data_IF_348678360415
#
_entry.id   IF_348678360415
#
_cell.length_a   1.000
_cell.length_b   1.000
_cell.length_c   1.000
_cell.angle_alpha   90.00
_cell.angle_beta   90.00
_cell.angle_gamma   90.00
#
_symmetry.space_group_name_H-M   'P 1'
#
loop_
_entity.id
_entity.type
_entity.pdbx_description
1 polymer ?
#
# COMPACT_ATOMS: atom_id res chain seq x y z
N UNK A 1 -1.42 -7.65 10.61
CA UNK A 1 -1.16 -8.80 9.65
C UNK A 1 -1.89 -9.84 10.70
N UNK A 2 -3.06 -9.87 9.22
CA UNK A 2 -4.55 -11.09 9.40
C UNK A 2 -4.13 -12.52 9.28
N UNK A 3 -3.15 -12.68 9.16
CA UNK A 3 -2.58 -14.42 9.05
C UNK A 3 -2.02 -14.73 9.85
N UNK A 4 -2.14 -14.45 11.16
CA UNK A 4 -1.44 -15.10 12.09
C UNK A 4 0.22 -14.55 12.60
N UNK A 5 0.51 -14.31 11.45
CA UNK A 5 2.26 -14.39 11.70
C UNK A 5 2.63 -12.89 12.26
N UNK A 6 3.11 -12.77 13.00
CA UNK A 6 3.73 -12.81 13.83
C UNK A 6 4.61 -10.99 13.14
N UNK A 7 4.98 -10.11 13.78
CA UNK A 7 5.79 -8.93 13.13
C UNK A 7 7.06 -9.56 12.86
N UNK A 8 7.61 -9.10 11.44
CA UNK A 8 8.98 -9.02 11.32
C UNK A 8 9.73 -8.05 11.93
N UNK A 9 11.20 -7.76 12.65
CA UNK A 9 11.86 -6.86 13.15
C UNK A 9 12.95 -6.60 11.88
N UNK A 10 11.91 -5.81 11.04
CA UNK A 10 13.43 -5.37 9.76
C UNK A 10 14.56 -4.47 10.37
N UNK A 11 14.47 -3.80 11.55
CA UNK A 11 15.82 -3.19 12.21
C UNK A 11 16.67 -4.06 12.26
N UNK A 12 16.26 -5.39 12.93
CA UNK A 12 17.25 -6.02 13.46
C UNK A 12 17.97 -7.38 11.88
N UNK A 13 17.56 -6.58 10.84
CA UNK A 13 18.22 -7.31 9.90
C UNK A 13 19.11 -6.40 9.22
N UNK A 14 19.98 -7.07 8.85
CA UNK A 14 21.13 -6.11 7.36
C UNK A 14 20.64 -6.31 6.23
N UNK A 15 19.87 -7.12 5.80
CA UNK A 15 19.40 -7.45 3.91
C UNK A 15 18.63 -5.93 4.37
N UNK A 16 18.22 -5.39 2.46
CA UNK A 16 17.14 -4.74 2.28
C UNK A 16 15.75 -4.95 2.34
N UNK A 17 15.31 -4.10 2.89
CA UNK A 17 14.06 -4.37 3.25
C UNK A 17 12.90 -4.08 1.94
N UNK A 18 11.80 -4.54 1.95
CA UNK A 18 10.50 -4.11 0.35
C UNK A 18 9.24 -4.11 1.72
N UNK A 19 8.24 -2.97 1.39
CA UNK A 19 7.03 -3.13 1.67
C UNK A 19 6.24 -3.93 0.75
N UNK A 20 5.70 -4.78 1.74
CA UNK A 20 3.87 -5.42 0.21
C UNK A 20 2.65 -5.35 1.44
N UNK A 21 1.95 -5.64 0.23
CA UNK A 21 0.28 -5.39 0.70
C UNK A 21 0.11 -6.71 1.18
N UNK A 22 0.50 -7.91 0.78
CA UNK A 22 -0.18 -9.62 1.10
C UNK A 22 -1.23 -9.11 0.14
N UNK A 23 -1.80 -10.19 0.56
CA UNK A 23 -3.27 -10.60 -0.27
C UNK A 23 -4.67 -9.83 0.20
N UNK A 24 -4.07 -9.01 1.27
CA UNK A 24 -5.64 -8.51 2.16
C UNK A 24 -5.57 -6.84 1.79
N UNK A 25 -4.39 -6.21 2.07
CA UNK A 25 -4.44 -4.82 1.36
C UNK A 25 -3.98 -4.37 0.40
N UNK A 26 -4.19 -3.21 -0.38
CA UNK A 26 -3.76 -2.52 -1.92
C UNK A 26 -3.34 -1.02 -1.19
N UNK A 27 -2.98 -0.71 -0.78
CA UNK A 27 -2.95 0.19 -0.39
C UNK A 27 -1.15 0.71 0.50
N UNK A 28 0.05 0.73 -0.61
CA UNK A 28 1.31 0.88 -0.09
C UNK A 28 1.64 2.15 0.74
N UNK A 29 1.20 3.38 0.74
CA UNK A 29 0.98 4.02 1.54
C UNK A 29 0.58 3.98 3.09
N UNK A 30 -0.19 3.24 3.34
CA UNK A 30 -1.05 3.04 4.44
C UNK A 30 0.05 1.67 5.16
N UNK A 31 0.62 0.75 4.08
CA UNK A 31 1.35 -0.34 4.51
C UNK A 31 2.26 0.24 4.94
N UNK A 32 3.15 1.38 4.69
CA UNK A 32 4.50 2.51 5.08
C UNK A 32 3.80 3.32 6.53
N UNK A 33 2.85 3.92 6.49
CA UNK A 33 2.61 4.08 7.62
C UNK A 33 2.18 3.37 8.43
N UNK A 34 1.71 1.90 8.94
CA UNK A 34 1.31 0.52 9.52
C UNK A 34 3.38 0.06 9.99
N UNK A 35 3.85 0.27 8.95
CA UNK A 35 5.45 0.23 9.12
C UNK A 35 5.42 0.85 10.07
N UNK A 36 5.81 2.51 10.27
CA UNK A 36 6.60 3.44 10.62
C UNK A 36 5.50 3.11 12.50
N UNK A 37 4.64 2.94 12.32
CA UNK A 37 3.78 2.94 13.76
C UNK A 37 4.31 1.54 14.11
N UNK A 38 4.21 0.41 13.90
CA UNK A 38 4.09 -0.31 14.38
C UNK A 38 6.08 -1.05 14.81
N UNK A 39 7.05 0.00 13.94
CA UNK A 39 8.57 -0.01 14.41
C UNK A 39 8.48 1.40 15.73
N UNK A 40 7.95 2.41 15.32
CA UNK A 40 7.99 3.56 16.39
C UNK A 40 7.96 2.90 17.69
N UNK A 41 6.59 1.69 17.74
CA UNK A 41 6.32 1.38 19.03
C UNK A 41 7.85 0.89 19.67
N UNK A 42 8.43 -0.04 19.59
CA UNK A 42 9.90 -0.60 20.06
C UNK A 42 10.98 0.34 20.01
N UNK A 43 11.03 1.74 18.67
CA UNK A 43 11.77 2.35 19.02
C UNK A 43 11.32 4.16 18.60
N UNK A 44 11.39 4.62 19.31
CA UNK A 44 10.46 6.14 19.57
C UNK A 44 11.40 6.71 18.68
N UNK A 45 12.65 6.59 18.81
CA UNK A 45 13.79 7.76 17.65
C UNK A 45 13.53 7.05 16.13
N UNK A 46 12.86 5.90 15.76
CA UNK A 46 12.15 5.73 14.36
C UNK A 46 11.90 6.94 13.84
N UNK A 47 12.36 7.32 12.37
CA UNK A 47 11.40 8.47 11.84
C UNK A 47 11.11 8.03 10.38
N UNK A 48 9.73 8.48 9.62
CA UNK A 48 9.34 8.28 8.91
C UNK A 48 10.46 7.77 7.50
N UNK A 49 11.14 8.52 7.78
CA UNK A 49 12.17 8.44 6.51
C UNK A 49 12.60 7.39 6.60
N UNK A 50 12.65 6.22 7.36
CA UNK A 50 13.56 4.88 7.29
C UNK A 50 12.22 4.20 6.83
N UNK A 51 10.58 4.35 7.04
CA UNK A 51 10.00 3.40 6.52
C UNK A 51 9.24 3.94 5.06
N UNK A 52 9.74 4.81 4.77
CA UNK A 52 9.87 5.39 3.58
C UNK A 52 10.61 4.92 2.45
N UNK A 53 11.97 4.72 3.17
CA UNK A 53 13.14 4.09 2.65
C UNK A 53 12.88 2.35 2.16
N UNK A 54 11.74 2.05 2.39
CA UNK A 54 11.64 0.65 2.90
C UNK A 54 10.84 0.34 1.51
N UNK A 55 9.82 1.51 1.27
CA UNK A 55 8.45 1.63 0.59
C UNK A 55 9.29 2.13 -1.04
N UNK A 56 10.83 2.63 -1.28
CA UNK A 56 11.52 3.03 -1.89
C UNK A 56 12.21 1.99 -2.77
N UNK A 57 12.30 1.53 -1.55
CA UNK A 57 13.38 -0.06 -1.92
C UNK A 57 12.52 -1.21 -2.98
N UNK A 58 11.46 -0.89 -2.98
CA UNK A 58 11.08 -1.85 -3.86
C UNK A 58 11.30 -1.49 -5.82
N UNK A 59 11.20 -0.06 -5.83
CA UNK A 59 11.70 0.31 -7.34
C UNK A 59 13.47 -0.58 -7.74
N UNK A 60 13.99 -0.67 -6.78
CA UNK A 60 15.14 -1.62 -7.04
C UNK A 60 15.15 -2.92 -7.30
N UNK A 61 14.39 -3.79 -6.61
CA UNK A 61 13.94 -4.67 -6.64
C UNK A 61 12.93 -5.34 -8.27
N UNK A 62 12.23 -4.57 -8.67
CA UNK A 62 11.51 -4.38 -9.67
C UNK A 62 11.44 -2.71 -10.56
N UNK A 63 12.30 -2.98 -11.33
CA UNK A 63 13.09 -1.33 -12.05
C UNK A 63 11.90 -1.31 -12.92
N UNK A 64 11.09 -2.21 -13.83
CA UNK A 64 10.16 -1.81 -14.64
C UNK A 64 9.31 -0.77 -13.97
N UNK A 65 8.48 -0.60 -12.57
CA UNK A 65 7.97 0.03 -11.86
C UNK A 65 8.60 1.53 -11.71
N UNK A 66 9.57 1.76 -12.07
CA UNK A 66 10.18 3.22 -11.88
C UNK A 66 9.52 4.12 -12.61
N UNK A 67 9.13 3.73 -13.93
CA UNK A 67 8.64 4.61 -14.88
C UNK A 67 6.30 4.78 -14.46
N UNK A 68 6.22 4.53 -13.66
CA UNK A 68 4.87 4.34 -12.72
C UNK A 68 4.03 5.51 -12.70
N UNK A 69 3.60 6.09 -12.57
CA UNK A 69 2.60 7.34 -11.85
C UNK A 69 1.63 7.23 -11.43
N UNK A 70 1.42 7.68 -10.00
CA UNK A 70 0.71 7.81 -8.95
C UNK A 70 -0.08 9.27 -8.66
N UNK A 71 -0.70 9.48 -9.24
CA UNK A 71 -0.99 10.51 -8.23
C UNK A 71 -2.43 10.02 -7.05
N UNK A 72 -1.93 11.20 -5.98
CA UNK A 72 -2.72 10.73 -4.48
C UNK A 72 -3.84 11.72 -4.20
N UNK A 73 -4.76 11.78 -3.56
CA UNK A 73 -6.04 12.63 -2.96
C UNK A 73 -5.26 13.80 -1.73
N UNK A 74 -4.28 13.44 -1.95
CA UNK A 74 -3.47 14.63 -0.67
C UNK A 74 -2.09 15.14 -1.24
N UNK A 75 -1.83 16.37 -1.49
CA UNK A 75 -0.78 17.28 -2.10
C UNK A 75 0.71 16.96 -1.34
N UNK A 76 0.33 16.55 -0.15
CA UNK A 76 1.66 16.33 0.18
C UNK A 76 2.09 14.83 0.54
N UNK A 77 1.19 13.98 -0.46
CA UNK A 77 1.78 12.68 -0.54
C UNK A 77 3.26 12.22 -0.58
N UNK A 78 4.17 12.78 -0.83
CA UNK A 78 5.54 12.88 -1.57
C UNK A 78 6.82 13.14 -0.28
N UNK A 79 5.73 13.34 0.79
CA UNK A 79 6.51 13.52 2.28
C UNK A 79 5.99 12.90 3.15
N UNK A 80 7.28 11.76 3.23
CA UNK A 80 7.45 10.51 4.78
C UNK A 80 6.90 11.06 5.64
N UNK A 81 6.80 12.55 6.03
CA UNK A 81 5.99 12.66 7.18
C UNK A 81 4.51 13.42 7.53
N UNK A 82 3.96 13.97 6.49
CA UNK A 82 2.82 13.75 5.62
C UNK A 82 2.12 12.26 5.93
N UNK A 83 2.58 11.54 4.93
CA UNK A 83 1.73 10.68 4.97
C UNK A 83 2.03 9.30 6.31
N UNK A 84 3.32 9.75 7.08
CA UNK A 84 3.17 9.01 8.19
C UNK A 84 1.89 9.32 9.42
N UNK A 85 1.21 10.64 9.14
CA UNK A 85 0.36 10.93 10.10
C UNK A 85 -0.97 11.68 9.47
N UNK A 86 -1.30 11.21 8.31
CA UNK A 86 -2.12 11.47 7.53
C UNK A 86 -2.91 10.08 7.02
N UNK A 87 -3.75 9.23 7.77
CA UNK A 87 -4.43 7.92 7.21
C UNK A 87 -5.44 8.88 6.10
N UNK A 88 -5.93 7.75 5.29
CA UNK A 88 -6.92 7.34 4.05
C UNK A 88 -6.22 8.45 2.91
N UNK A 89 -4.76 8.35 2.69
CA UNK A 89 -4.83 8.85 1.54
C UNK A 89 -4.80 8.22 0.72
N UNK A 90 -5.33 8.13 -0.90
CA UNK A 90 -6.02 7.26 -1.79
C UNK A 90 -5.45 7.55 -3.54
N UNK A 91 -4.83 6.63 -3.90
CA UNK A 91 -4.63 6.89 -5.24
C UNK A 91 -6.00 7.26 -6.26
N UNK A 92 -5.61 8.54 -7.00
CA UNK A 92 -6.76 8.82 -7.71
C UNK A 92 -6.81 8.64 -9.31
N UNK A 93 -5.52 8.73 -9.75
CA UNK A 93 -4.94 8.41 -10.77
C UNK A 93 -4.06 7.43 -10.83
N UNK A 94 -3.42 6.38 -11.42
CA UNK A 94 -2.47 5.52 -12.01
C UNK A 94 -2.01 5.41 -13.32
N UNK A 95 -1.02 5.59 -13.93
CA UNK A 95 -0.85 5.00 -14.94
C UNK A 95 0.65 4.21 -15.00
N UNK A 96 1.00 2.97 -15.80
CA UNK A 96 2.03 2.11 -15.94
C UNK A 96 3.30 2.94 -16.78
N UNK A 97 4.03 2.80 -16.66
CA UNK A 97 5.80 2.95 -17.19
C UNK A 97 5.05 2.79 -19.02
N UNK A 98 4.26 2.19 -19.20
CA UNK A 98 3.93 1.47 -20.59
C UNK A 98 2.52 2.64 -21.22
N UNK A 99 2.38 3.55 -20.55
CA UNK A 99 1.41 4.06 -20.76
C UNK A 99 0.30 3.91 -20.75
N UNK A 100 -0.15 2.55 -19.82
CA UNK A 100 -1.76 2.36 -19.76
C UNK A 100 -2.34 3.11 -18.68
N UNK A 101 -3.37 3.33 -18.56
CA UNK A 101 -3.98 4.10 -17.51
C UNK A 101 -4.87 2.86 -16.92
N UNK A 102 -4.44 2.74 -15.41
CA UNK A 102 -5.38 1.93 -14.54
C UNK A 102 -6.41 2.17 -13.61
N UNK A 103 -6.32 3.76 -13.24
CA UNK A 103 -6.68 3.96 -12.44
C UNK A 103 -6.77 5.93 -12.66
N UNK A 104 -8.48 5.94 -13.02
CA UNK A 104 -8.93 7.30 -13.45
C UNK A 104 -9.99 8.35 -12.68
N UNK A 105 -9.57 9.41 -12.12
CA UNK A 105 -10.62 9.70 -10.46
C UNK A 105 -11.15 8.91 -9.98
N UNK A 106 -10.03 8.16 -9.22
CA UNK A 106 -10.41 7.30 -8.12
C UNK A 106 -11.59 6.05 -8.89
N UNK A 107 -11.49 6.00 -10.31
CA UNK A 107 -12.01 4.67 -11.00
C UNK A 107 -10.98 4.20 -11.59
N UNK A 108 -11.31 2.41 -11.91
CA UNK A 108 -10.49 1.25 -12.40
C UNK A 108 -11.42 1.72 -13.88
N UNK A 109 -9.99 1.51 -14.68
CA UNK A 109 -10.55 1.72 -16.47
C UNK A 109 -10.75 0.53 -17.26
N UNK A 110 -10.50 -0.94 -16.63
CA UNK A 110 -10.30 -2.08 -16.91
C UNK A 110 -11.56 -2.97 -16.50
N UNK A 111 -12.19 -2.71 -15.44
CA UNK A 111 -13.13 -3.42 -14.82
C UNK A 111 -14.74 -2.66 -14.40
N UNK A 112 -15.42 -3.52 -14.43
CA UNK A 112 -16.85 -2.66 -13.60
C UNK A 112 -16.71 -2.37 -12.25
N UNK A 113 -16.84 -1.75 -11.88
CA UNK A 113 -16.79 -1.80 -10.08
C UNK A 113 -17.78 -2.10 -9.48
N UNK A 114 -18.83 -1.63 -10.10
CA UNK A 114 -20.52 -2.46 -9.64
C UNK A 114 -20.60 -3.88 -9.56
N UNK A 115 -20.25 -4.14 -10.75
CA UNK A 115 -20.15 -5.82 -11.28
C UNK A 115 -19.35 -6.43 -10.41
N UNK A 116 -18.24 -5.86 -10.07
CA UNK A 116 -17.27 -6.37 -9.00
C UNK A 116 -17.41 -6.34 -7.89
N UNK A 117 -18.29 -5.66 -7.55
CA UNK A 117 -18.75 -4.97 -5.96
C UNK A 117 -20.08 -6.16 -5.65
N UNK A 118 -21.03 -6.28 -6.59
CA UNK A 118 -22.11 -7.23 -6.57
C UNK A 118 -21.80 -7.97 -6.44
N UNK A 119 -20.69 -8.98 -7.32
CA UNK A 119 -19.83 -10.72 -7.38
C UNK A 119 -19.66 -10.90 -5.73
N UNK A 120 -18.91 -10.27 -5.17
CA UNK A 120 -17.91 -9.97 -3.72
C UNK A 120 -18.93 -10.27 -3.12
N UNK A 121 -20.07 -9.48 -2.65
CA UNK A 121 -21.04 -9.37 -1.65
C UNK A 121 -21.81 -10.58 -1.96
N UNK A 122 -22.63 -11.32 -3.04
CA UNK A 122 -22.55 -12.52 -3.21
C UNK A 122 -21.70 -13.80 -2.67
N UNK A 123 -20.56 -13.76 -3.06
CA UNK A 123 -19.82 -14.54 -2.46
C UNK A 123 -19.18 -14.36 -0.78
N UNK A 124 -19.64 -13.24 -0.78
CA UNK A 124 -19.64 -13.05 1.26
C UNK A 124 -20.46 -13.63 1.56
N UNK A 125 -22.07 -13.48 1.19
CA UNK A 125 -23.22 -13.67 2.12
C UNK A 125 -23.34 -15.23 1.95
N UNK A 126 -22.42 -15.92 0.71
CA UNK A 126 -22.62 -17.41 0.68
C UNK A 126 -21.72 -18.28 1.66
N UNK A 127 -20.28 -17.37 1.94
CA UNK A 127 -19.67 -17.75 2.67
C UNK A 127 -19.87 -17.75 4.47
N UNK A 128 -20.34 -16.30 4.33
CA UNK A 128 -20.94 -16.13 6.19
C UNK A 128 -22.29 -17.38 6.46
N UNK A 129 -22.95 -17.59 5.27
CA UNK A 129 -24.22 -19.08 5.36
C UNK A 129 -23.78 -20.04 6.07
N UNK A 130 -22.37 -20.43 5.77
CA UNK A 130 -21.86 -21.98 5.90
C UNK A 130 -20.97 -21.74 7.33
N UNK A 131 -21.62 -19.98 8.16
CA UNK A 131 -20.18 -20.19 9.30
C UNK A 131 -21.82 -20.41 10.17
#
# INVERSE_FOLDING_TARGET
MNNGVGYAHPTRRSNKIIIGTDGIGADMLEEMRLAYVAYRSEDVTLSPDLAWSWLENSYSFIPECQGDRVSWSYDHSDSPWHVAFTPGIRAINVQTSSGETLLRDGLPTRVDLDEVRSKASESAQRLFAKL
#
